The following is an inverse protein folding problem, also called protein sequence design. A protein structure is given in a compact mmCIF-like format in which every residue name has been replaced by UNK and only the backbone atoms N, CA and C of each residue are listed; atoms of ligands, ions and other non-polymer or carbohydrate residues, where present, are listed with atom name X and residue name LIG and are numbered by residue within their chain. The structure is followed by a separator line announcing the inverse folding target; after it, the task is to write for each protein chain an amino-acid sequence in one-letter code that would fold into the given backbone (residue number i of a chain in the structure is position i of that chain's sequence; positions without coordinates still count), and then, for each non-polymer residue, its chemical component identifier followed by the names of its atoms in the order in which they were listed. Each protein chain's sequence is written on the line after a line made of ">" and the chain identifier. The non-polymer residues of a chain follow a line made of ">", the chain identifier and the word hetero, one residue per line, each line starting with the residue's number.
data_IF_589001627022
#
_entry.id   IF_589001627022
#
_cell.length_a   1.000
_cell.length_b   1.000
_cell.length_c   1.000
_cell.angle_alpha   90.00
_cell.angle_beta   90.00
_cell.angle_gamma   90.00
#
_symmetry.space_group_name_H-M   'P 1'
#
loop_
_entity.id
_entity.type
_entity.pdbx_description
1 polymer ?
#
# COMPACT_ATOMS: atom_id res chain seq x y z
N UNK A 1 -11.18 -2.38 -35.49
CA UNK A 1 -9.91 -1.56 -34.87
C UNK A 1 -9.97 -0.35 -34.80
N UNK A 2 -9.91 0.56 -33.44
CA UNK A 2 -10.36 1.57 -33.44
C UNK A 2 -8.91 2.64 -34.21
N UNK A 3 -10.23 3.48 -35.06
CA UNK A 3 -9.28 4.58 -36.33
C UNK A 3 -8.71 5.80 -35.27
N UNK A 4 -7.66 6.13 -35.41
CA UNK A 4 -6.86 7.07 -35.01
C UNK A 4 -7.24 8.43 -35.66
N UNK A 5 -7.57 9.75 -35.70
CA UNK A 5 -8.00 11.00 -36.59
C UNK A 5 -6.45 11.98 -36.04
N UNK A 6 -6.14 12.59 -37.15
CA UNK A 6 -5.42 13.68 -36.77
C UNK A 6 -5.59 14.72 -36.42
N UNK A 7 -5.45 15.24 -35.13
CA UNK A 7 -6.11 17.07 -34.35
C UNK A 7 -4.74 17.69 -34.84
N UNK A 8 -5.45 19.13 -35.08
CA UNK A 8 -4.61 20.21 -35.47
C UNK A 8 -3.12 19.83 -34.41
N UNK A 9 -2.51 20.58 -34.94
CA UNK A 9 -1.27 19.89 -34.76
C UNK A 9 -0.40 18.53 -34.67
N UNK A 10 -0.49 17.99 -35.11
CA UNK A 10 0.03 16.75 -35.94
C UNK A 10 -0.15 15.61 -34.54
N UNK A 11 -1.76 15.87 -33.73
CA UNK A 11 -1.39 14.89 -32.73
C UNK A 11 -2.19 13.69 -33.20
N UNK A 12 -2.21 11.91 -33.03
CA UNK A 12 -2.95 11.28 -33.65
C UNK A 12 -3.96 10.88 -32.30
N UNK A 13 -5.53 11.04 -32.26
CA UNK A 13 -6.38 10.66 -30.88
C UNK A 13 -7.12 9.83 -31.90
N UNK A 14 -7.60 8.62 -30.60
CA UNK A 14 -8.63 7.74 -31.24
C UNK A 14 -10.16 8.10 -29.98
N UNK A 15 -10.59 8.93 -31.65
CA UNK A 15 -12.65 9.62 -31.45
C UNK A 15 -13.73 8.62 -31.15
N UNK A 16 -13.89 7.18 -30.59
CA UNK A 16 -14.37 6.40 -30.53
C UNK A 16 -14.69 5.78 -29.42
N UNK A 17 -14.03 6.20 -28.11
CA UNK A 17 -14.37 5.23 -27.19
C UNK A 17 -15.31 5.96 -26.04
N UNK A 18 -16.77 5.77 -26.48
CA UNK A 18 -18.21 6.24 -25.58
C UNK A 18 -18.18 4.89 -24.77
N UNK A 19 -18.22 5.03 -23.12
CA UNK A 19 -19.03 4.91 -22.26
C UNK A 19 -20.12 5.18 -21.87
N UNK A 20 -20.93 3.90 -22.17
CA UNK A 20 -22.09 4.07 -21.52
C UNK A 20 -22.40 4.14 -20.16
N UNK A 21 -23.62 4.90 -19.60
CA UNK A 21 -24.54 4.60 -18.60
C UNK A 21 -25.37 3.81 -18.52
N UNK A 22 -25.85 2.94 -17.18
CA UNK A 22 -27.19 2.11 -17.48
C UNK A 22 -28.16 2.84 -17.52
N UNK A 23 -28.84 2.89 -18.06
CA UNK A 23 -30.10 4.00 -17.78
C UNK A 23 -30.87 4.17 -17.00
N UNK A 24 -30.50 3.03 -15.87
CA UNK A 24 -31.62 2.58 -14.57
C UNK A 24 -30.95 3.64 -13.18
N UNK A 25 -29.30 3.06 -12.99
CA UNK A 25 -28.62 3.38 -11.96
C UNK A 25 -27.98 5.27 -12.42
N UNK A 26 -27.64 5.69 -13.77
CA UNK A 26 -26.52 6.44 -14.02
C UNK A 26 -25.10 6.25 -13.98
N UNK A 27 -24.91 4.93 -14.04
CA UNK A 27 -23.44 4.35 -13.43
C UNK A 27 -22.81 3.99 -14.85
N UNK A 28 -22.04 4.61 -15.00
CA UNK A 28 -21.01 4.21 -16.79
C UNK A 28 -20.10 3.53 -16.06
N UNK A 29 -20.13 2.64 -17.43
CA UNK A 29 -19.15 1.41 -16.92
C UNK A 29 -18.47 0.95 -18.33
N UNK A 30 -17.44 0.35 -18.42
CA UNK A 30 -16.75 -0.38 -19.56
C UNK A 30 -16.69 -1.72 -18.93
N UNK A 31 -17.24 -2.50 -19.64
CA UNK A 31 -17.28 -3.85 -19.44
C UNK A 31 -16.30 -4.66 -20.30
N UNK A 32 -15.67 -5.49 -20.22
CA UNK A 32 -14.17 -5.73 -20.87
C UNK A 32 -14.20 -7.21 -20.84
N UNK A 33 -14.46 -8.17 -21.76
CA UNK A 33 -13.79 -9.44 -21.56
C UNK A 33 -12.91 -9.72 -22.56
N UNK A 34 -11.68 -10.05 -21.12
CA UNK A 34 -10.43 -9.87 -21.66
C UNK A 34 -9.63 -11.03 -20.56
N UNK A 35 -8.52 -11.77 -20.83
CA UNK A 35 -8.20 -12.21 -19.58
C UNK A 35 -6.55 -11.08 -19.15
N UNK A 36 -6.69 -10.09 -19.89
CA UNK A 36 -5.37 -9.56 -19.52
C UNK A 36 -5.71 -7.61 -20.34
N UNK A 37 -5.32 -6.93 -19.69
CA UNK A 37 -5.30 -5.21 -20.37
C UNK A 37 -4.13 -4.53 -20.22
N UNK A 38 -3.03 -4.36 -21.38
CA UNK A 38 -1.77 -4.14 -21.34
C UNK A 38 -1.42 -3.06 -22.31
N UNK A 39 -0.87 -2.48 -21.86
CA UNK A 39 0.09 -1.36 -22.94
C UNK A 39 1.22 -1.48 -23.66
N UNK A 40 1.07 -0.95 -24.82
CA UNK A 40 2.15 -1.34 -25.56
C UNK A 40 3.39 0.41 -25.99
N UNK A 41 4.56 -0.10 -25.42
CA UNK A 41 5.33 0.72 -25.32
C UNK A 41 5.67 1.55 -26.71
N UNK A 42 5.75 3.07 -27.21
CA UNK A 42 5.31 4.02 -28.79
C UNK A 42 6.88 3.67 -29.11
N UNK A 43 8.09 3.47 -28.44
CA UNK A 43 9.49 3.72 -28.79
C UNK A 43 9.96 2.18 -29.22
N UNK A 44 9.81 1.19 -28.09
CA UNK A 44 9.95 -0.10 -27.96
C UNK A 44 8.98 -1.31 -28.83
N UNK A 45 7.80 -1.03 -28.84
CA UNK A 45 7.03 -1.98 -28.98
C UNK A 45 6.47 -2.81 -27.65
N UNK A 46 7.40 -3.01 -26.74
CA UNK A 46 7.14 -4.16 -25.55
C UNK A 46 5.60 -3.76 -25.31
N UNK A 47 5.17 -5.02 -24.89
CA UNK A 47 3.50 -5.13 -24.20
C UNK A 47 3.79 -5.13 -22.75
N UNK A 48 3.07 -4.68 -22.07
CA UNK A 48 3.14 -4.48 -20.52
C UNK A 48 2.18 -4.72 -19.90
N UNK A 49 1.46 -5.73 -19.63
CA UNK A 49 0.24 -6.29 -19.30
C UNK A 49 0.09 -5.61 -17.86
N UNK A 50 -0.76 -4.44 -17.29
CA UNK A 50 -1.30 -3.85 -16.43
C UNK A 50 -2.24 -4.37 -15.63
N UNK A 51 -3.11 -4.83 -15.58
CA UNK A 51 -4.39 -5.94 -15.17
C UNK A 51 -4.48 -7.22 -15.99
N UNK A 52 -4.66 -8.14 -14.81
CA UNK A 52 -4.64 -9.44 -15.37
C UNK A 52 -6.51 -10.08 -14.57
N UNK A 53 -7.31 -10.61 -14.77
CA UNK A 53 -8.47 -11.48 -14.55
C UNK A 53 -7.67 -12.84 -13.93
N UNK A 54 -7.65 -13.24 -12.53
CA UNK A 54 -7.25 -14.23 -12.06
C UNK A 54 -8.29 -15.28 -11.33
N UNK A 55 -8.19 -16.25 -10.92
CA UNK A 55 -9.25 -16.84 -10.21
C UNK A 55 -9.76 -16.46 -8.86
N UNK A 56 -8.86 -15.49 -8.42
CA UNK A 56 -9.42 -15.11 -6.81
C UNK A 56 -9.50 -13.65 -7.29
N UNK A 57 -9.81 -12.97 -8.00
CA UNK A 57 -10.41 -11.54 -8.90
C UNK A 57 -9.23 -10.65 -9.64
N UNK A 58 -7.97 -10.02 -9.22
CA UNK A 58 -7.73 -8.84 -10.50
C UNK A 58 -6.54 -8.59 -9.62
N UNK A 59 -5.38 -8.78 -10.53
CA UNK A 59 -4.21 -8.51 -10.23
C UNK A 59 -3.38 -6.83 -11.17
N UNK A 60 -3.08 -6.36 -10.51
CA UNK A 60 -2.26 -4.96 -10.82
C UNK A 60 -1.01 -5.11 -11.31
N UNK A 61 -0.70 -4.81 -12.35
CA UNK A 61 0.96 -4.95 -12.78
C UNK A 61 1.72 -3.34 -12.61
N UNK A 62 2.52 -3.16 -11.34
CA UNK A 62 3.20 -1.94 -11.81
C UNK A 62 2.96 -1.17 -10.41
N UNK A 63 3.80 0.33 -10.31
CA UNK A 63 3.13 0.74 -8.86
C UNK A 63 2.01 1.38 -8.62
N UNK A 64 1.61 0.48 -7.65
CA UNK A 64 -0.20 0.57 -7.38
C UNK A 64 0.25 1.72 -6.41
N UNK A 65 1.42 2.46 -6.15
CA UNK A 65 1.41 3.28 -5.16
C UNK A 65 2.12 4.22 -6.01
N UNK A 66 1.73 5.05 -6.89
CA UNK A 66 2.83 6.18 -7.53
C UNK A 66 3.05 7.39 -6.98
N UNK A 67 2.03 7.82 -5.86
CA UNK A 67 2.42 9.08 -5.24
C UNK A 67 2.18 8.84 -3.73
N UNK A 68 2.56 7.42 -3.27
CA UNK A 68 3.05 7.30 -1.94
C UNK A 68 2.46 6.54 -0.71
N UNK A 69 0.84 6.28 -0.46
CA UNK A 69 0.74 6.04 0.16
C UNK A 69 -1.17 5.20 -0.07
N UNK A 70 -1.12 3.82 0.58
CA UNK A 70 -2.21 2.87 0.49
C UNK A 70 -2.88 3.47 1.97
N UNK A 71 -3.99 3.64 1.88
CA UNK A 71 -4.66 3.94 3.49
C UNK A 71 -5.12 2.69 4.09
N UNK A 72 -4.58 2.65 5.12
CA UNK A 72 -5.01 0.88 6.13
C UNK A 72 -6.06 0.55 5.61
N UNK A 73 -7.15 1.55 5.49
CA UNK A 73 -8.91 1.21 5.29
C UNK A 73 -9.29 0.15 4.15
N UNK A 74 -8.01 0.11 3.06
CA UNK A 74 -7.84 -0.71 1.97
C UNK A 74 -7.12 -2.13 2.14
N UNK A 75 -6.29 -2.06 3.08
CA UNK A 75 -5.36 -3.35 3.43
C UNK A 75 -7.02 -4.28 4.88
N UNK A 76 -7.81 -4.97 4.37
CA UNK A 76 -8.55 -5.79 4.95
C UNK A 76 -7.35 -6.75 5.74
N UNK A 77 -8.11 -6.25 7.36
CA UNK A 77 -7.32 -7.11 8.13
C UNK A 77 -7.50 -9.29 7.85
N UNK A 78 -5.75 -9.54 8.19
CA UNK A 78 -5.52 -11.08 7.67
C UNK A 78 -4.88 -11.31 6.74
N UNK A 79 -4.42 -9.89 5.94
CA UNK A 79 -3.64 -9.67 4.70
C UNK A 79 -2.26 -10.63 5.55
N UNK A 80 -1.35 -10.98 4.51
CA UNK A 80 0.31 -10.73 4.81
C UNK A 80 0.82 -10.06 3.74
N UNK A 81 2.05 -9.13 4.31
CA UNK A 81 2.32 -7.71 3.57
C UNK A 81 3.97 -8.35 3.63
N UNK A 82 4.38 -8.54 2.78
CA UNK A 82 5.98 -9.11 1.99
C UNK A 82 6.36 -7.79 1.37
N UNK A 83 7.64 -7.74 2.04
CA UNK A 83 8.67 -7.01 0.97
C UNK A 83 9.92 -6.86 1.42
N UNK A 84 10.77 -7.12 0.63
CA UNK A 84 12.62 -6.96 0.52
C UNK A 84 12.96 -5.82 1.87
N UNK A 85 12.44 -4.76 2.41
CA UNK A 85 12.37 -3.76 3.01
C UNK A 85 11.44 -3.36 3.61
N UNK A 86 11.00 -3.21 4.70
CA UNK A 86 9.95 -1.88 5.25
C UNK A 86 10.35 -1.22 6.22
N UNK A 87 10.21 0.23 5.47
CA UNK A 87 10.61 1.61 5.96
C UNK A 87 9.65 2.57 6.46
N UNK A 88 9.22 2.44 7.91
CA UNK A 88 8.23 2.69 8.44
C UNK A 88 8.64 3.82 9.72
N UNK A 89 7.87 4.49 10.46
CA UNK A 89 8.28 5.73 11.13
C UNK A 89 7.57 5.29 12.24
N UNK A 90 6.38 4.94 12.05
CA UNK A 90 5.68 3.94 13.37
C UNK A 90 4.77 3.01 13.23
N UNK A 91 5.13 1.84 14.16
CA UNK A 91 4.15 0.69 14.08
C UNK A 91 3.56 0.61 15.68
N UNK A 92 2.30 0.12 15.66
CA UNK A 92 1.27 0.02 16.95
C UNK A 92 0.68 -1.01 16.47
N UNK A 93 0.82 -2.13 17.55
CA UNK A 93 -0.02 -3.23 17.85
C UNK A 93 -0.84 -2.93 18.87
N UNK A 94 -1.70 -3.38 18.88
CA UNK A 94 -2.40 -3.88 20.41
C UNK A 94 -3.07 -2.50 21.03
N UNK A 95 -3.23 -1.30 20.15
CA UNK A 95 -3.37 0.14 21.26
C UNK A 95 -2.49 0.76 21.65
N UNK A 96 -1.64 0.59 21.41
CA UNK A 96 0.23 1.26 22.41
C UNK A 96 0.85 -0.13 23.02
N UNK A 97 0.83 -1.10 23.13
CA UNK A 97 1.40 -2.48 23.61
C UNK A 97 2.18 -3.12 23.26
N UNK A 98 2.64 -2.86 21.76
CA UNK A 98 3.86 -3.21 21.70
C UNK A 98 4.16 -1.76 20.27
N UNK A 99 5.08 -1.08 20.48
CA UNK A 99 5.18 -0.14 19.61
C UNK A 99 6.61 0.30 18.73
N UNK A 100 6.70 0.99 17.73
CA UNK A 100 8.32 1.28 17.37
C UNK A 100 7.80 2.49 17.19
N UNK A 101 8.56 3.66 17.80
CA UNK A 101 8.45 4.91 17.23
C UNK A 101 9.22 5.83 16.43
N UNK A 102 9.29 7.26 15.51
CA UNK A 102 10.34 7.55 14.95
C UNK A 102 11.60 7.62 15.49
N UNK A 103 11.97 7.57 16.32
CA UNK A 103 13.22 6.86 16.50
C UNK A 103 13.53 5.86 16.75
N UNK A 104 12.98 4.67 16.98
CA UNK A 104 13.47 3.89 16.49
C UNK A 104 13.46 3.28 17.76
N UNK A 105 13.20 3.89 18.70
CA UNK A 105 12.58 2.90 20.13
C UNK A 105 11.62 1.81 19.98
N UNK A 106 11.76 0.98 20.88
CA UNK A 106 10.89 0.03 20.96
C UNK A 106 10.09 0.03 22.48
N UNK A 107 9.02 -0.05 22.50
CA UNK A 107 8.21 0.19 23.77
C UNK A 107 6.83 -1.15 23.74
N UNK A 108 7.37 -2.27 24.87
CA UNK A 108 5.94 -3.07 25.15
C UNK A 108 5.26 -2.75 26.74
N UNK A 109 4.32 -2.20 26.34
CA UNK A 109 3.37 -1.89 27.19
C UNK A 109 2.50 -2.64 27.95
N UNK A 110 2.41 -2.91 29.42
CA UNK A 110 1.34 -3.56 29.83
C UNK A 110 0.41 -2.95 30.77
N UNK A 111 0.14 -1.76 30.31
CA UNK A 111 -0.61 -0.41 30.82
C UNK A 111 0.33 0.71 30.67
N UNK A 112 0.17 1.65 32.12
CA UNK A 112 1.32 2.78 31.71
C UNK A 112 2.17 2.99 32.47
N UNK A 113 2.54 1.46 33.63
CA UNK A 113 3.62 1.71 34.24
C UNK A 113 4.72 0.46 33.90
N UNK A 114 3.76 -0.53 33.76
CA UNK A 114 4.89 -1.68 33.33
C UNK A 114 4.92 -1.83 31.85
N UNK A 115 6.17 -2.67 31.69
CA UNK A 115 6.96 -2.52 29.88
C UNK A 115 8.65 -2.76 30.16
N UNK A 116 8.84 -3.12 29.09
CA UNK A 116 9.90 -3.21 28.09
C UNK A 116 10.64 -1.63 27.48
N UNK A 117 11.68 -0.53 27.99
CA UNK A 117 11.61 0.08 26.69
C UNK A 117 13.14 -0.48 26.07
N UNK A 118 13.23 -0.48 24.73
CA UNK A 118 14.87 -0.59 24.59
C UNK A 118 14.89 0.61 23.12
N UNK A 119 16.32 1.48 23.55
CA UNK A 119 16.71 2.30 22.52
C UNK A 119 18.06 2.05 22.37
N UNK A 120 18.77 3.00 21.52
CA UNK A 120 20.16 2.80 21.40
C UNK A 120 21.06 3.40 22.60
N UNK A 121 20.42 3.38 23.89
CA UNK A 121 21.70 3.78 25.01
C UNK A 121 20.78 2.52 26.10
N UNK A 122 20.24 1.95 26.09
CA UNK A 122 19.57 1.60 27.03
C UNK A 122 18.52 0.18 26.45
N UNK A 123 18.16 -1.17 27.47
CA UNK A 123 17.35 -2.07 27.68
C UNK A 123 16.76 -1.29 29.31
N UNK A 124 15.76 -1.22 29.11
CA UNK A 124 14.77 -0.97 30.63
C UNK A 124 13.35 -1.60 30.79
N UNK A 125 13.64 -2.28 31.89
CA UNK A 125 12.14 -3.01 32.38
C UNK A 125 11.72 -2.75 33.86
N UNK A 126 10.62 -2.06 33.79
CA UNK A 126 9.50 -1.74 34.54
C UNK A 126 8.45 -2.85 35.12
N UNK A 127 8.33 -2.31 36.44
CA UNK A 127 7.28 -3.61 36.90
C UNK A 127 5.80 -2.68 37.11
N UNK A 128 5.16 -3.68 37.52
CA UNK A 128 3.50 -2.84 37.62
C UNK A 128 3.68 -1.91 38.53
N UNK A 129 4.22 -1.12 39.12
CA UNK A 129 4.23 -0.07 39.80
C UNK A 129 5.08 0.83 39.02
N UNK A 130 5.78 0.59 38.16
CA UNK A 130 6.47 1.61 37.53
C UNK A 130 7.96 1.88 37.71
N UNK A 131 8.50 0.75 38.86
CA UNK A 131 9.98 0.92 39.27
C UNK A 131 10.58 0.21 38.42
N UNK A 132 12.04 0.70 38.17
CA UNK A 132 13.17 0.01 37.12
C UNK A 132 13.96 -1.08 38.01
N UNK A 133 13.18 -2.65 37.14
CA UNK A 133 13.79 -3.60 37.86
C UNK A 133 15.27 -4.01 37.49
N UNK A 134 15.12 -3.54 35.97
CA UNK A 134 16.41 -4.19 35.27
C UNK A 134 17.21 -3.15 34.20
N UNK A 135 18.37 -2.75 34.19
CA UNK A 135 18.77 -2.06 33.11
C UNK A 135 20.21 -2.48 32.50
N UNK A 136 20.11 -2.29 31.56
CA UNK A 136 20.98 -2.81 30.30
C UNK A 136 21.86 -1.83 29.99
N UNK A 137 22.81 -1.59 29.30
CA UNK A 137 23.29 0.01 28.65
C UNK A 137 23.98 1.44 29.73
N UNK A 138 23.67 2.30 29.67
CA UNK A 138 24.64 3.33 30.06
C UNK A 138 23.45 3.65 31.18
N UNK A 139 23.80 3.89 32.64
CA UNK A 139 23.84 4.36 33.55
C UNK A 139 23.19 5.77 33.73
#
# INVERSE_FOLDING_TARGET
>A
TLKAETLSGGRKAVSALMMGADGQTADSQILLMADKVAFVQPNTKAITPMMTVTRDGMALNGNLVADGTIHGKHLVAGIEMQAPRIVGGHADFGNGRFVVDYAGNLYMNQGSRTGLKISSESIRVFDEHGVLRVVLGKL
#
